data_IF_865111817395
#
_entry.id   IF_865111817395
#
_cell.length_a   1.000
_cell.length_b   1.000
_cell.length_c   1.000
_cell.angle_alpha   90.00
_cell.angle_beta   90.00
_cell.angle_gamma   90.00
#
_symmetry.space_group_name_H-M   'P 1'
#
loop_
_entity.id
_entity.type
_entity.pdbx_description
1 polymer ?
#
# COMPACT_ATOMS: atom_id res chain seq x y z
N UNK A 1 48.09 -2.18 -29.90
CA UNK A 1 46.26 -2.12 -29.49
C UNK A 1 45.31 -1.47 -30.93
N UNK A 2 44.42 -2.21 -30.94
CA UNK A 2 43.91 -2.19 -32.80
C UNK A 2 42.79 -0.78 -32.81
N UNK A 3 42.93 -0.04 -33.58
CA UNK A 3 41.93 0.97 -33.57
C UNK A 3 40.40 0.32 -33.84
N UNK A 4 39.98 -0.56 -33.69
CA UNK A 4 38.74 -1.44 -33.96
C UNK A 4 38.36 -2.01 -32.41
N UNK A 5 39.59 -2.32 -31.54
CA UNK A 5 39.07 -1.92 -30.04
C UNK A 5 39.07 -0.94 -29.45
N UNK A 6 39.41 0.21 -29.76
CA UNK A 6 39.20 1.43 -29.22
C UNK A 6 37.86 1.84 -29.83
N UNK A 7 37.50 1.39 -31.05
CA UNK A 7 36.16 1.70 -31.89
C UNK A 7 34.81 1.14 -30.74
N UNK A 8 35.39 -0.53 -30.09
CA UNK A 8 34.54 -1.17 -29.40
C UNK A 8 34.12 -0.98 -27.78
N UNK A 9 35.08 -0.38 -27.84
CA UNK A 9 35.55 0.14 -25.79
C UNK A 9 34.34 1.62 -26.08
N UNK A 10 34.14 2.35 -26.80
CA UNK A 10 33.95 3.49 -26.99
C UNK A 10 32.01 3.44 -27.33
N UNK A 11 31.94 2.03 -28.15
CA UNK A 11 30.86 1.92 -28.50
C UNK A 11 29.80 1.11 -27.42
N UNK A 12 30.32 1.17 -26.29
CA UNK A 12 29.47 0.62 -25.04
C UNK A 12 28.17 1.46 -25.00
N UNK A 13 27.15 0.90 -25.26
CA UNK A 13 25.90 1.64 -24.89
C UNK A 13 25.30 2.26 -23.74
N UNK A 14 25.48 3.37 -23.48
CA UNK A 14 25.67 4.36 -22.06
C UNK A 14 24.22 3.83 -22.24
N UNK A 15 24.23 2.96 -21.11
CA UNK A 15 22.50 2.68 -20.34
C UNK A 15 22.37 3.73 -20.03
N UNK A 16 21.10 4.19 -20.65
CA UNK A 16 20.16 5.57 -20.54
C UNK A 16 19.91 5.81 -19.36
N UNK A 17 19.92 7.57 -19.15
CA UNK A 17 19.72 8.17 -18.05
C UNK A 17 18.89 8.21 -17.18
N UNK A 18 17.59 7.10 -17.48
CA UNK A 18 16.22 6.54 -17.62
C UNK A 18 15.90 6.38 -15.89
N UNK A 19 17.23 6.33 -15.20
CA UNK A 19 17.38 5.70 -13.08
C UNK A 19 16.92 7.06 -12.69
N UNK A 20 17.25 8.13 -13.12
CA UNK A 20 17.36 9.47 -11.74
C UNK A 20 15.23 9.97 -12.09
N UNK A 21 14.86 10.55 -13.02
CA UNK A 21 13.67 10.58 -13.00
C UNK A 21 12.86 10.01 -12.82
N UNK A 22 12.78 8.33 -12.78
CA UNK A 22 12.14 7.48 -12.35
C UNK A 22 11.91 7.05 -11.06
N UNK A 23 13.24 7.39 -10.08
CA UNK A 23 13.52 7.17 -8.81
C UNK A 23 12.55 8.61 -8.08
N UNK A 24 12.74 9.65 -8.61
CA UNK A 24 12.34 10.59 -8.15
C UNK A 24 10.87 10.62 -7.76
N UNK A 25 10.10 10.14 -9.44
CA UNK A 25 8.35 10.10 -9.12
C UNK A 25 8.34 9.02 -8.31
N UNK A 26 8.55 7.79 -8.58
CA UNK A 26 8.53 6.92 -7.34
C UNK A 26 8.59 7.31 -5.40
N UNK A 27 9.89 7.93 -5.48
CA UNK A 27 9.71 9.16 -4.13
C UNK A 27 8.77 9.71 -3.96
N UNK A 28 8.65 10.31 -4.76
CA UNK A 28 7.26 11.71 -4.14
C UNK A 28 6.62 10.86 -4.54
N UNK A 29 5.82 9.69 -5.13
CA UNK A 29 4.39 9.32 -4.45
C UNK A 29 4.92 8.30 -3.31
N UNK A 30 5.39 7.77 -2.70
CA UNK A 30 6.10 6.87 -1.84
C UNK A 30 6.12 8.50 -0.43
N UNK A 31 6.46 9.26 -0.30
CA UNK A 31 6.41 10.20 0.38
C UNK A 31 4.60 11.24 0.36
N UNK A 32 3.80 11.38 -0.70
CA UNK A 32 2.31 11.33 -0.48
C UNK A 32 1.74 10.45 0.30
N UNK A 33 2.04 9.03 -0.11
CA UNK A 33 1.66 7.99 0.25
C UNK A 33 1.46 8.13 1.79
N UNK A 34 2.94 8.12 2.35
CA UNK A 34 2.87 8.07 3.96
C UNK A 34 2.38 9.68 4.43
N UNK A 35 2.29 10.67 4.18
CA UNK A 35 1.96 11.77 4.76
C UNK A 35 0.45 11.71 4.23
N UNK A 36 -0.36 11.60 3.08
CA UNK A 36 -1.48 10.68 3.03
C UNK A 36 -1.97 10.22 4.04
N UNK A 37 -1.24 8.74 4.90
CA UNK A 37 -1.71 7.97 5.60
C UNK A 37 -1.97 8.61 6.61
N UNK A 38 -0.39 8.86 7.43
CA UNK A 38 -0.43 9.82 8.48
C UNK A 38 -1.60 11.08 8.94
N UNK A 39 -1.55 11.50 7.63
CA UNK A 39 -2.62 12.45 8.34
C UNK A 39 -4.10 11.92 8.25
N UNK A 40 -4.73 11.06 7.53
CA UNK A 40 -5.88 10.32 7.42
C UNK A 40 -5.95 9.82 9.08
N UNK A 41 -4.87 9.21 9.98
CA UNK A 41 -5.02 8.20 10.81
C UNK A 41 -5.40 9.41 12.04
N UNK A 42 -4.23 10.44 11.90
CA UNK A 42 -4.42 11.71 13.10
C UNK A 42 -5.63 12.47 12.76
N UNK A 43 -6.48 12.42 11.83
CA UNK A 43 -7.98 13.08 11.66
C UNK A 43 -8.56 12.05 12.82
N UNK A 44 -9.74 12.50 13.16
CA UNK A 44 -10.98 11.81 13.83
C UNK A 44 -11.44 10.70 12.51
N UNK A 45 -11.81 9.26 12.80
CA UNK A 45 -12.30 8.77 11.67
C UNK A 45 -12.86 7.41 12.27
N UNK A 46 -13.73 6.67 11.70
CA UNK A 46 -14.43 5.55 12.10
C UNK A 46 -13.22 4.16 11.89
N UNK A 47 -13.14 3.54 13.60
CA UNK A 47 -12.11 2.46 13.86
C UNK A 47 -12.37 1.46 12.36
N UNK A 48 -11.10 1.60 11.62
CA UNK A 48 -10.69 0.62 10.49
C UNK A 48 -11.01 1.24 9.66
N UNK A 49 -11.29 2.64 9.12
CA UNK A 49 -11.67 2.80 8.42
C UNK A 49 -10.35 3.98 7.66
N UNK A 50 -9.63 3.33 7.25
CA UNK A 50 -8.24 4.07 7.35
C UNK A 50 -7.44 4.14 5.74
N UNK A 51 -6.71 4.57 4.81
CA UNK A 51 -6.42 4.76 3.66
C UNK A 51 -5.09 3.61 3.98
N UNK A 52 -4.17 3.20 4.62
CA UNK A 52 -3.26 2.76 4.59
C UNK A 52 -2.47 1.00 3.81
N UNK A 53 -3.96 0.23 4.34
CA UNK A 53 -3.83 -1.06 3.33
C UNK A 53 -4.20 -0.74 1.55
N UNK A 54 -4.99 0.27 1.23
CA UNK A 54 -5.54 0.82 0.15
C UNK A 54 -3.77 1.60 -0.81
N UNK A 55 -3.49 2.29 0.06
CA UNK A 55 -2.65 3.00 0.05
C UNK A 55 -1.01 1.82 -0.54
N UNK A 56 -1.05 0.56 0.38
CA UNK A 56 -0.07 -0.21 -0.20
C UNK A 56 -0.25 -1.00 -1.20
N UNK A 57 -1.50 -1.25 -1.50
CA UNK A 57 -1.88 -2.12 -2.84
C UNK A 57 -1.80 -1.21 -3.79
N UNK A 58 -2.39 0.17 -3.86
CA UNK A 58 -1.72 0.81 -4.87
C UNK A 58 -0.10 1.32 -4.67
N UNK A 59 0.60 1.61 -4.11
CA UNK A 59 2.06 1.37 -4.18
C UNK A 59 2.63 0.25 -4.95
N UNK A 60 2.05 -0.75 -4.15
CA UNK A 60 2.52 -2.39 -4.65
C UNK A 60 2.34 -2.41 -6.52
N UNK A 61 1.20 -1.63 -7.02
CA UNK A 61 1.07 -1.63 -8.22
C UNK A 61 1.48 -0.86 -8.79
N UNK A 62 1.91 0.37 -8.69
CA UNK A 62 2.38 2.08 -9.51
C UNK A 62 3.83 1.67 -8.89
N UNK A 63 4.46 1.38 -7.94
CA UNK A 63 5.61 1.96 -8.02
C UNK A 63 6.55 1.01 -8.77
N UNK A 64 8.02 1.95 -9.21
CA UNK A 64 8.75 0.74 -10.34
C UNK A 64 9.79 -0.21 -9.25
N UNK A 65 9.91 0.63 -8.41
CA UNK A 65 11.06 0.04 -7.11
C UNK A 65 9.99 -0.48 -6.20
N UNK A 66 9.60 -1.85 -6.45
CA UNK A 66 8.91 -3.04 -5.86
C UNK A 66 9.09 -2.66 -4.37
N UNK A 67 10.30 -2.53 -3.61
CA UNK A 67 10.72 -2.88 -2.34
C UNK A 67 10.06 -1.34 -1.43
N UNK A 68 9.84 -0.60 -1.98
CA UNK A 68 9.53 0.94 -1.88
C UNK A 68 7.90 0.66 -1.30
N UNK A 69 7.02 -0.30 -1.69
CA UNK A 69 6.34 -0.76 -1.84
C UNK A 69 5.05 -0.81 0.17
N UNK A 70 6.56 -1.60 0.64
CA UNK A 70 6.48 -1.95 1.97
C UNK A 70 6.52 -0.85 2.57
N UNK A 71 7.40 -0.37 2.16
CA UNK A 71 7.89 1.00 3.09
C UNK A 71 6.84 2.22 3.41
N UNK A 72 5.59 2.27 2.72
CA UNK A 72 4.85 2.95 2.63
C UNK A 72 3.40 2.48 4.01
N UNK A 73 3.26 1.44 4.05
CA UNK A 73 2.65 1.13 4.99
C UNK A 73 3.17 0.96 6.33
N UNK A 74 4.66 0.41 6.58
CA UNK A 74 5.53 0.27 7.52
C UNK A 74 5.73 1.74 8.54
N UNK A 75 6.43 2.35 7.00
CA UNK A 75 6.76 4.62 7.70
C UNK A 75 4.88 4.81 8.12
N UNK A 76 4.39 4.87 7.62
CA UNK A 76 2.84 5.45 8.14
C UNK A 76 2.54 4.93 9.23
N UNK A 77 2.46 3.37 9.64
CA UNK A 77 2.39 3.20 10.92
C UNK A 77 3.39 3.07 12.36
N UNK A 78 4.44 3.48 11.60
CA UNK A 78 5.77 4.13 12.59
C UNK A 78 5.36 5.30 13.13
N UNK A 79 5.65 6.23 11.67
CA UNK A 79 5.17 7.63 12.23
C UNK A 79 4.32 7.75 13.33
N UNK A 80 2.94 7.21 12.65
CA UNK A 80 1.79 8.13 13.77
C UNK A 80 1.88 7.33 14.96
N UNK A 81 2.23 6.16 15.13
CA UNK A 81 2.45 5.33 16.31
C UNK A 81 3.06 6.19 17.46
N UNK A 82 4.01 6.99 17.19
CA UNK A 82 4.84 7.96 17.81
C UNK A 82 3.85 9.17 18.31
N UNK A 83 2.49 9.40 18.31
CA UNK A 83 1.82 10.32 18.15
C UNK A 83 0.98 9.56 19.66
N UNK A 84 0.55 7.90 19.22
CA UNK A 84 -0.71 7.29 20.08
C UNK A 84 -0.10 6.29 20.94
N UNK A 85 1.21 6.11 20.96
CA UNK A 85 1.59 5.27 22.10
C UNK A 85 2.17 4.20 20.85
N UNK A 86 2.97 3.30 21.33
CA UNK A 86 3.23 1.70 21.33
C UNK A 86 1.85 0.83 22.09
N UNK A 87 1.78 -0.54 21.25
CA UNK A 87 1.38 -1.64 21.95
C UNK A 87 2.23 -2.99 22.08
N UNK A 88 1.91 -3.99 22.84
CA UNK A 88 2.62 -4.91 22.80
C UNK A 88 3.88 -5.07 21.64
N UNK A 89 4.95 -5.05 21.76
CA UNK A 89 5.66 -4.79 20.69
C UNK A 89 5.55 -6.64 20.03
N UNK A 90 4.81 -7.58 20.55
CA UNK A 90 4.69 -8.49 19.35
C UNK A 90 3.43 -8.41 18.21
N UNK A 91 2.85 -7.38 19.30
CA UNK A 91 1.04 -7.33 18.45
C UNK A 91 1.62 -6.42 17.70
N UNK A 92 2.25 -5.49 17.43
CA UNK A 92 2.99 -3.95 16.15
C UNK A 92 3.49 -5.03 15.21
N UNK A 93 4.11 -5.99 15.95
CA UNK A 93 4.74 -6.51 14.97
C UNK A 93 4.39 -7.25 13.86
N UNK A 94 3.13 -8.31 13.93
CA UNK A 94 1.96 -8.73 13.63
C UNK A 94 1.03 -7.81 12.69
N UNK A 95 0.98 -6.75 13.42
CA UNK A 95 0.11 -5.59 12.86
C UNK A 95 0.85 -5.15 11.46
N UNK A 96 2.47 -4.77 11.56
CA UNK A 96 3.02 -4.12 10.52
C UNK A 96 3.01 -4.94 9.52
N UNK A 97 3.53 -6.38 9.76
CA UNK A 97 3.45 -7.32 8.92
C UNK A 97 2.17 -7.69 8.35
N UNK A 98 1.13 -7.34 8.80
CA UNK A 98 0.05 -7.64 8.08
C UNK A 98 -0.37 -6.81 6.86
N UNK A 99 -0.15 -5.54 7.85
CA UNK A 99 -0.34 -4.06 6.70
C UNK A 99 0.25 -4.11 5.38
N UNK A 100 1.67 -4.73 5.35
CA UNK A 100 2.79 -5.24 4.39
C UNK A 100 2.30 -5.74 3.51
N UNK A 101 1.22 -6.74 3.59
CA UNK A 101 0.48 -7.91 2.91
C UNK A 101 -0.32 -6.81 1.46
N UNK A 102 -0.99 -6.39 1.78
CA UNK A 102 -1.65 -5.77 0.50
C UNK A 102 -0.70 -4.83 -0.38
N UNK A 103 0.66 -4.63 0.30
CA UNK A 103 1.37 -4.25 -1.15
C UNK A 103 2.32 -5.25 -1.78
N UNK A 104 2.35 -6.61 -1.24
CA UNK A 104 3.02 -7.91 -1.82
C UNK A 104 2.03 -8.23 -2.20
N UNK A 105 0.39 -8.14 -2.28
CA UNK A 105 -0.38 -8.48 -3.11
C UNK A 105 -0.99 -7.42 -4.59
N UNK A 106 -0.37 -6.11 -4.01
CA UNK A 106 0.26 -5.32 -5.39
C UNK A 106 0.76 -5.86 -6.11
N UNK A 107 1.78 -5.95 -5.51
CA UNK A 107 3.05 -6.41 -6.70
C UNK A 107 2.90 -7.67 -7.39
N UNK A 108 1.96 -8.29 -6.74
CA UNK A 108 1.55 -9.70 -7.35
C UNK A 108 0.36 -9.85 -8.61
N UNK A 109 -0.35 -8.85 -8.25
CA UNK A 109 -1.32 -8.82 -8.95
C UNK A 109 -1.13 -7.89 -9.96
N UNK A 110 -0.52 -7.33 -10.58
CA UNK A 110 -0.02 -6.29 -11.52
C UNK A 110 -0.37 -6.80 -12.74
N UNK A 111 -0.85 -7.57 -12.88
CA UNK A 111 -1.47 -8.53 -14.19
C UNK A 111 -3.02 -8.17 -13.86
N UNK A 112 -3.49 -8.43 -13.15
CA UNK A 112 -5.35 -8.85 -12.83
C UNK A 112 -5.40 -6.98 -12.71
N UNK A 113 -5.75 -6.70 -14.06
CA UNK A 113 -6.79 -4.98 -14.24
C UNK A 113 -8.07 -5.43 -14.07
N UNK A 114 -8.42 -3.82 -13.98
CA UNK A 114 -10.05 -4.13 -13.26
C UNK A 114 -10.38 -3.82 -12.26
N UNK A 115 -11.86 -3.44 -12.13
CA UNK A 115 -12.21 -2.77 -10.65
C UNK A 115 -12.42 -4.25 -9.99
N UNK A 116 -13.16 -5.33 -10.12
CA UNK A 116 -13.42 -6.89 -9.94
C UNK A 116 -11.91 -7.23 -8.99
N UNK A 117 -10.94 -7.66 -10.13
CA UNK A 117 -9.76 -8.23 -9.54
C UNK A 117 -9.42 -7.86 -8.30
N UNK A 118 -9.41 -6.07 -8.66
CA UNK A 118 -8.88 -5.10 -7.27
C UNK A 118 -9.74 -5.32 -6.31
N UNK A 119 -11.00 -5.22 -6.31
CA UNK A 119 -11.69 -5.21 -5.06
C UNK A 119 -11.54 -6.26 -4.30
N UNK A 120 -11.19 -7.39 -5.21
CA UNK A 120 -11.15 -9.13 -4.46
C UNK A 120 -9.43 -9.33 -3.91
N UNK A 121 -8.42 -8.55 -4.53
CA UNK A 121 -7.51 -8.60 -4.10
C UNK A 121 -7.57 -7.91 -2.56
N UNK A 122 -8.41 -6.52 -2.55
CA UNK A 122 -8.37 -6.04 -1.33
C UNK A 122 -9.21 -6.46 -0.30
N UNK A 123 -10.46 -7.07 -0.67
CA UNK A 123 -10.96 -8.09 0.72
C UNK A 123 -9.88 -8.95 0.85
N UNK A 124 -9.65 -9.73 -0.22
CA UNK A 124 -8.83 -11.07 0.70
C UNK A 124 -7.68 -10.37 1.22
N UNK A 125 -7.03 -9.13 1.37
CA UNK A 125 -6.00 -8.65 2.26
C UNK A 125 -6.39 -7.93 3.80
N UNK A 126 -8.24 -7.57 3.49
CA UNK A 126 -8.82 -7.44 4.80
C UNK A 126 -8.83 -8.11 5.79
N UNK A 127 -9.73 -9.64 4.73
CA UNK A 127 -9.70 -10.56 5.75
C UNK A 127 -8.44 -11.35 6.08
N UNK A 128 -7.36 -11.19 5.54
CA UNK A 128 -5.80 -11.93 6.04
C UNK A 128 -5.31 -10.53 7.51
N UNK A 129 -5.24 -9.41 7.16
CA UNK A 129 -5.14 -8.51 8.26
C UNK A 129 -6.43 -8.70 9.27
N UNK A 130 -7.90 -8.94 9.34
CA UNK A 130 -8.48 -9.59 10.58
C UNK A 130 -8.11 -10.75 11.17
N UNK A 131 -7.69 -11.51 10.69
CA UNK A 131 -6.82 -12.97 11.20
C UNK A 131 -5.84 -12.67 11.28
N UNK A 132 -5.13 -12.33 11.01
CA UNK A 132 -3.50 -11.98 11.72
C UNK A 132 -3.69 -11.07 12.72
N UNK A 133 -4.06 -9.87 12.59
CA UNK A 133 -4.22 -8.80 13.92
C UNK A 133 -4.72 -9.26 15.21
N UNK A 134 -6.06 -9.89 14.72
CA UNK A 134 -6.89 -10.66 15.67
C UNK A 134 -6.28 -11.73 16.72
N UNK A 135 -5.61 -12.74 16.10
CA UNK A 135 -4.79 -13.46 16.30
C UNK A 135 -3.38 -12.77 17.37
N UNK A 136 -2.75 -11.70 16.96
CA UNK A 136 -1.96 -11.11 17.66
C UNK A 136 -2.34 -10.60 18.84
N UNK A 137 -3.54 -9.75 19.02
CA UNK A 137 -4.12 -9.76 19.59
C UNK A 137 -4.48 -10.62 20.76
N UNK A 138 -5.24 -11.43 20.90
CA UNK A 138 -5.58 -12.62 21.58
C UNK A 138 -4.47 -13.51 22.13
N UNK A 139 -3.32 -13.83 21.55
CA UNK A 139 -2.16 -14.01 22.07
C UNK A 139 -1.35 -13.28 23.05
N UNK A 140 -1.40 -12.08 22.68
CA UNK A 140 -0.18 -11.48 23.75
C UNK A 140 -0.34 -10.12 24.08
N UNK A 141 -2.00 -10.07 23.64
CA UNK A 141 -2.58 -8.81 24.32
C UNK A 141 -2.51 -8.42 26.01
N UNK A 142 -3.17 -10.01 26.53
CA UNK A 142 -3.47 -9.97 27.79
C UNK A 142 -4.96 -10.08 28.14
N UNK A 143 -5.59 -9.12 26.93
CA UNK A 143 -7.32 -8.99 27.00
C UNK A 143 -8.40 -10.21 27.27
N UNK A 144 -7.85 -11.57 26.24
CA UNK A 144 -8.50 -12.23 26.52
C UNK A 144 -7.74 -13.33 27.07
N UNK A 145 -8.27 -14.67 27.84
CA UNK A 145 -7.53 -16.39 28.24
C UNK A 145 -7.10 -16.64 26.96
N UNK A 146 -5.97 -17.13 27.10
CA UNK A 146 -4.82 -18.05 26.18
C UNK A 146 -5.61 -19.41 26.10
N UNK A 147 -6.68 -19.40 25.27
CA UNK A 147 -7.88 -20.91 25.49
C UNK A 147 -8.99 -20.81 24.20
N UNK A 148 -9.44 -21.67 23.56
CA UNK A 148 -10.49 -21.65 22.53
C UNK A 148 -11.92 -20.25 23.01
N UNK A 149 -12.02 -20.49 23.84
CA UNK A 149 -12.72 -19.26 24.30
C UNK A 149 -12.81 -18.06 24.52
N UNK A 150 -11.39 -17.84 24.84
CA UNK A 150 -10.94 -16.45 24.47
C UNK A 150 -10.62 -16.08 22.84
N UNK A 151 -10.54 -17.00 22.33
CA UNK A 151 -9.90 -17.13 20.90
C UNK A 151 -11.11 -16.63 20.10
N UNK A 152 -12.37 -17.60 20.82
CA UNK A 152 -13.69 -16.59 20.19
C UNK A 152 -14.23 -15.65 20.35
N UNK A 153 -14.23 -15.26 21.77
CA UNK A 153 -14.49 -13.99 22.22
C UNK A 153 -13.47 -12.71 21.32
N UNK A 154 -12.86 -12.80 21.29
CA UNK A 154 -11.54 -11.78 20.48
C UNK A 154 -11.97 -12.11 18.81
N UNK A 155 -12.49 -12.70 18.35
CA UNK A 155 -12.49 -12.63 16.93
C UNK A 155 -13.91 -12.54 16.99
N UNK A 156 -15.33 -12.69 17.71
CA UNK A 156 -16.44 -12.29 17.91
C UNK A 156 -16.31 -10.85 18.44
N UNK A 157 -15.89 -10.37 19.19
CA UNK A 157 -15.98 -8.86 19.47
C UNK A 157 -15.35 -8.07 17.94
N UNK A 158 -14.26 -8.52 17.62
CA UNK A 158 -14.15 -7.80 16.30
C UNK A 158 -14.32 -7.84 15.20
N UNK A 159 -15.79 -8.65 15.17
CA UNK A 159 -16.53 -8.72 13.94
C UNK A 159 -17.22 -7.24 13.58
N UNK A 160 -17.71 -6.51 14.30
CA UNK A 160 -17.77 -5.08 14.01
C UNK A 160 -17.36 -4.07 13.17
N UNK A 161 -15.68 -4.18 13.52
CA UNK A 161 -14.49 -3.67 12.72
C UNK A 161 -14.56 -4.19 11.82
N UNK A 162 -14.21 -5.25 11.52
CA UNK A 162 -14.47 -5.74 9.82
C UNK A 162 -15.30 -5.28 8.77
N UNK A 163 -16.18 -4.76 9.20
CA UNK A 163 -17.31 -4.26 8.19
C UNK A 163 -16.79 -2.75 8.01
N UNK A 164 -16.27 -2.10 8.62
CA UNK A 164 -15.57 -1.12 8.63
C UNK A 164 -14.63 -0.44 7.89
N UNK A 165 -13.64 -1.87 8.21
CA UNK A 165 -12.26 -2.48 7.39
C UNK A 165 -12.43 -2.46 6.03
N UNK A 166 -13.56 -3.68 5.75
CA UNK A 166 -13.73 -3.66 4.35
C UNK A 166 -14.18 -2.94 3.69
N UNK A 167 -15.25 -1.97 4.24
CA UNK A 167 -15.57 -0.54 4.05
C UNK A 167 -14.52 0.32 3.31
N UNK A 168 -13.94 0.56 4.28
CA UNK A 168 -13.09 1.41 4.08
C UNK A 168 -11.54 1.52 3.33
N UNK A 169 -11.09 -0.22 2.98
CA UNK A 169 -10.56 -0.26 2.03
C UNK A 169 -10.55 -0.50 0.81
N UNK A 170 -11.95 -0.89 0.50
CA UNK A 170 -12.91 -0.75 -1.06
C UNK A 170 -12.68 0.89 -1.30
N UNK A 171 -13.24 1.47 -0.23
CA UNK A 171 -13.88 3.53 -0.70
C UNK A 171 -12.05 3.65 -0.98
N UNK A 172 -11.39 3.63 -0.14
CA UNK A 172 -9.73 4.24 -0.55
C UNK A 172 -9.47 3.52 -1.63
N UNK A 173 -9.68 2.10 -1.91
CA UNK A 173 -8.93 1.37 -3.41
C UNK A 173 -9.63 2.23 -4.64
N UNK A 174 -10.96 2.72 -4.25
CA UNK A 174 -11.95 2.82 -5.26
C UNK A 174 -11.11 5.00 -5.50
N UNK A 175 -10.73 5.71 -4.51
CA UNK A 175 -10.06 6.77 -4.29
C UNK A 175 -9.02 6.68 -5.23
N UNK A 176 -7.75 6.15 -4.36
CA UNK A 176 -6.56 5.89 -5.35
C UNK A 176 -6.86 5.50 -6.62
N UNK A 177 -6.92 4.59 -7.22
CA UNK A 177 -7.00 3.97 -8.19
C UNK A 177 -8.26 5.04 -9.36
N UNK A 178 -9.26 4.88 -8.94
CA UNK A 178 -10.13 6.06 -9.82
C UNK A 178 -9.23 7.45 -9.69
N UNK A 179 -9.32 7.58 -8.84
CA UNK A 179 -7.74 9.41 -8.66
C UNK A 179 -6.58 9.49 -10.00
N UNK A 180 -6.32 8.12 -10.04
CA UNK A 180 -5.14 8.04 -10.67
C UNK A 180 -5.06 7.68 -12.82
N UNK A 181 -6.64 7.47 -12.51
CA UNK A 181 -7.36 6.62 -14.03
C UNK A 181 -7.90 8.09 -14.37
N UNK A 182 -8.41 8.82 -13.65
CA UNK A 182 -9.27 10.21 -14.22
C UNK A 182 -7.91 11.10 -14.34
N UNK A 183 -6.98 11.40 -13.90
CA UNK A 183 -5.73 11.92 -13.75
C UNK A 183 -5.43 11.49 -15.05
N UNK A 184 -4.88 10.32 -15.59
CA UNK A 184 -4.52 9.45 -16.93
C UNK A 184 -5.20 9.79 -17.88
N UNK A 185 -6.84 9.81 -18.11
CA UNK A 185 -7.63 10.11 -18.53
C UNK A 185 -7.52 11.88 -18.77
N UNK A 186 -7.83 12.63 -18.34
CA UNK A 186 -7.83 13.97 -18.76
C UNK A 186 -6.21 14.32 -18.80
N UNK A 187 -5.41 13.93 -18.66
CA UNK A 187 -3.85 14.40 -19.21
C UNK A 187 -3.86 14.02 -20.87
N UNK A 188 -4.63 12.80 -21.00
CA UNK A 188 -4.45 12.03 -22.65
C UNK A 188 -5.46 12.77 -23.48
N UNK A 189 -6.51 13.47 -22.48
CA UNK A 189 -7.57 14.04 -23.42
C UNK A 189 -7.26 16.00 -23.74
N UNK A 190 -6.77 15.78 -22.66
CA UNK A 190 -5.94 17.30 -22.80
C UNK A 190 -4.68 17.89 -24.04
N UNK A 191 -3.98 16.94 -24.21
CA UNK A 191 -3.24 16.64 -25.18
C UNK A 191 -3.83 15.94 -26.47
N UNK A 192 -4.94 15.66 -26.71
CA UNK A 192 -5.78 15.11 -27.58
C UNK A 192 -6.07 16.42 -28.35
N UNK A 193 -6.36 17.35 -27.63
CA UNK A 193 -7.31 18.63 -27.71
C UNK A 193 -6.24 19.76 -28.27
N UNK A 194 -5.43 19.54 -27.62
CA UNK A 194 -3.88 20.53 -28.04
C UNK A 194 -3.65 20.24 -29.20
N UNK A 195 -3.26 18.65 -29.58
CA UNK A 195 -2.68 18.93 -31.16
C UNK A 195 -3.75 19.01 -31.86
N UNK A 196 -4.86 19.26 -32.02
CA UNK A 196 -6.01 19.29 -33.20
C UNK A 196 -6.39 21.05 -32.91
N UNK A 197 -5.73 21.86 -31.97
CA UNK A 197 -5.78 22.83 -31.94
C UNK A 197 -4.42 23.51 -32.76
N UNK A 198 -3.78 23.14 -32.61
CA UNK A 198 -2.05 23.02 -33.63
C UNK A 198 -1.95 22.79 -34.70
#
# INVERSE_FOLDING_TARGET
MNHKELTSMLAQPQKPAQSSNALWTDLALVAFLIGFDVVARLLPHAHGFLPIAASALFAGRMLRIRPLAIVVPVAAMAISSLAFGMDDWRVALIVYAALALPAVAGILSRRWTGILPTAGVMVACSLAFFVLSNFAVWAFSGLYTVDMAGLVQCYVAALPFLQNTIAGDLFWTAVLFGGAFATKWAIQNGLALARRAS
#
